data_IF_833897960188
#
_entry.id   IF_833897960188
#
_cell.length_a   1.000
_cell.length_b   1.000
_cell.length_c   1.000
_cell.angle_alpha   90.00
_cell.angle_beta   90.00
_cell.angle_gamma   90.00
#
_symmetry.space_group_name_H-M   'P 1'
#
loop_
_entity.id
_entity.type
_entity.pdbx_description
1 polymer ?
#
# COMPACT_ATOMS: atom_id res chain seq x y z
N UNK A 1 12.46 -13.86 -8.11
CA UNK A 1 12.38 -12.70 -9.44
C UNK A 1 13.80 -12.59 -9.42
N UNK A 2 13.92 -12.66 -11.14
CA UNK A 2 15.39 -12.35 -11.74
C UNK A 2 15.45 -10.65 -11.45
N UNK A 3 16.08 -10.52 -10.86
CA UNK A 3 16.75 -9.23 -10.01
C UNK A 3 16.85 -8.75 -11.61
N UNK A 4 16.72 -7.59 -12.22
CA UNK A 4 16.97 -6.65 -13.41
C UNK A 4 18.25 -5.80 -13.37
N UNK A 5 19.30 -6.67 -13.89
CA UNK A 5 20.59 -5.82 -13.65
C UNK A 5 21.21 -5.37 -15.01
N UNK A 6 21.60 -4.09 -15.04
CA UNK A 6 22.45 -4.13 -16.03
C UNK A 6 24.27 -3.70 -15.97
N UNK A 7 24.72 -3.96 -16.52
CA UNK A 7 26.21 -3.95 -16.49
C UNK A 7 26.75 -2.84 -17.42
N UNK A 8 27.73 -1.87 -17.09
CA UNK A 8 27.93 -0.49 -18.02
C UNK A 8 29.49 -0.38 -17.82
N UNK A 9 30.00 -0.47 -19.25
CA UNK A 9 31.50 -0.15 -19.06
C UNK A 9 31.77 1.28 -19.41
N UNK A 10 32.52 2.09 -18.60
CA UNK A 10 32.90 3.28 -18.64
C UNK A 10 34.82 3.54 -18.71
N UNK A 11 34.90 5.12 -18.57
CA UNK A 11 35.94 5.26 -18.76
C UNK A 11 37.34 4.09 -19.98
N UNK A 12 36.58 4.16 -21.22
CA UNK A 12 37.39 3.29 -22.08
C UNK A 12 37.49 1.90 -22.28
N UNK A 13 36.69 1.27 -21.28
CA UNK A 13 36.91 -0.37 -21.30
C UNK A 13 37.35 -0.42 -19.70
N UNK A 14 38.09 0.54 -18.76
CA UNK A 14 38.46 -0.01 -17.77
C UNK A 14 37.75 0.28 -16.38
N UNK A 15 36.94 1.19 -16.42
CA UNK A 15 35.22 1.21 -15.33
C UNK A 15 34.84 0.22 -15.64
N UNK A 16 33.93 -0.47 -14.54
CA UNK A 16 32.71 -1.31 -15.19
C UNK A 16 31.59 -0.80 -13.23
N UNK A 17 30.53 -1.03 -14.16
CA UNK A 17 28.95 -0.56 -13.19
C UNK A 17 28.29 -1.46 -12.75
N UNK A 18 28.07 -2.01 -11.88
CA UNK A 18 26.79 -2.75 -12.11
C UNK A 18 25.69 -2.00 -11.61
N UNK A 19 24.25 -2.21 -12.01
CA UNK A 19 22.98 -1.49 -11.52
C UNK A 19 22.35 -2.60 -10.92
N UNK A 20 21.52 -2.57 -9.93
CA UNK A 20 20.03 -3.47 -9.76
C UNK A 20 19.46 -2.73 -9.74
N UNK A 21 18.14 -2.26 -10.94
CA UNK A 21 17.42 -1.36 -11.11
C UNK A 21 16.26 -1.56 -10.22
N UNK A 22 15.86 -2.94 -9.87
CA UNK A 22 14.70 -2.98 -8.68
C UNK A 22 14.88 -1.86 -7.63
N UNK A 23 16.39 -1.86 -6.84
CA UNK A 23 17.10 -1.21 -6.06
C UNK A 23 16.77 0.29 -6.67
N UNK A 24 17.36 0.64 -7.67
CA UNK A 24 17.32 2.26 -7.89
C UNK A 24 16.04 2.47 -8.48
N UNK A 25 15.39 2.32 -9.21
CA UNK A 25 14.04 2.48 -9.39
C UNK A 25 12.91 2.43 -8.95
N UNK A 26 12.17 3.75 -8.05
CA UNK A 26 12.31 4.89 -8.94
C UNK A 26 12.83 5.75 -8.37
N UNK A 27 13.57 6.67 -8.95
CA UNK A 27 14.76 7.99 -8.78
C UNK A 27 14.54 9.34 -8.93
N UNK A 28 14.85 9.91 -8.49
CA UNK A 28 14.92 11.50 -8.99
C UNK A 28 15.29 11.57 -9.97
N UNK A 29 15.53 12.99 -11.30
CA UNK A 29 15.57 12.75 -11.98
C UNK A 29 17.13 13.13 -12.06
N UNK A 30 17.76 14.18 -11.17
CA UNK A 30 19.10 14.50 -11.44
C UNK A 30 20.24 12.93 -10.74
N UNK A 31 19.70 12.27 -10.23
CA UNK A 31 20.23 10.97 -9.79
C UNK A 31 20.09 9.98 -11.29
N UNK A 32 18.80 10.28 -11.52
CA UNK A 32 18.77 9.27 -13.29
C UNK A 32 19.57 10.08 -14.53
N UNK A 33 20.06 11.35 -14.35
CA UNK A 33 21.11 12.03 -15.22
C UNK A 33 22.03 11.50 -15.46
N UNK A 34 22.59 11.14 -13.86
CA UNK A 34 24.19 10.88 -13.56
C UNK A 34 24.19 9.20 -13.73
N UNK A 35 23.41 8.44 -14.09
CA UNK A 35 23.26 7.28 -14.75
C UNK A 35 23.55 7.33 -16.21
N UNK A 36 22.73 8.16 -16.20
CA UNK A 36 22.45 8.45 -18.22
C UNK A 36 23.82 8.57 -19.00
N UNK A 37 24.51 9.96 -18.11
CA UNK A 37 25.94 10.18 -18.25
C UNK A 37 26.57 9.26 -18.25
N UNK A 38 26.62 8.21 -17.47
CA UNK A 38 27.78 7.23 -17.60
C UNK A 38 27.58 6.02 -18.42
N UNK A 39 26.19 5.72 -18.53
CA UNK A 39 25.31 4.76 -19.98
C UNK A 39 26.27 5.53 -21.38
N UNK A 40 26.07 6.61 -21.43
CA UNK A 40 26.61 7.90 -22.48
C UNK A 40 28.28 7.04 -22.77
N UNK A 41 29.29 6.86 -21.52
CA UNK A 41 30.50 6.45 -21.90
C UNK A 41 30.66 5.30 -22.42
N UNK A 42 29.18 4.22 -22.71
CA UNK A 42 29.54 2.46 -22.82
C UNK A 42 28.99 2.77 -25.07
N UNK A 43 29.75 3.66 -25.71
CA UNK A 43 29.57 3.90 -26.87
C UNK A 43 28.72 2.77 -27.56
N UNK A 44 29.32 1.49 -27.14
CA UNK A 44 28.86 0.41 -27.74
C UNK A 44 27.71 0.06 -27.22
N UNK A 45 26.87 0.02 -25.88
CA UNK A 45 26.16 -0.49 -25.73
C UNK A 45 25.05 0.34 -25.26
N UNK A 46 25.64 1.84 -25.60
CA UNK A 46 24.78 2.89 -24.70
C UNK A 46 23.25 3.03 -24.84
N UNK A 47 22.98 2.27 -26.42
CA UNK A 47 21.26 2.52 -27.18
C UNK A 47 20.26 1.42 -27.09
N UNK A 48 21.31 -0.13 -26.27
CA UNK A 48 20.69 -0.64 -25.46
C UNK A 48 20.33 -0.82 -24.04
N UNK A 49 21.28 -0.21 -23.25
CA UNK A 49 21.09 0.11 -22.06
C UNK A 49 19.87 1.21 -21.80
N UNK A 50 20.21 1.97 -22.50
CA UNK A 50 19.26 3.30 -22.55
C UNK A 50 17.82 2.33 -22.51
N UNK A 51 17.39 1.59 -23.57
CA UNK A 51 16.00 1.40 -24.00
C UNK A 51 16.00 0.27 -22.94
N UNK A 52 17.11 -0.70 -22.41
CA UNK A 52 16.53 -1.79 -20.83
C UNK A 52 15.80 -0.79 -19.71
N UNK A 53 16.89 0.50 -19.70
CA UNK A 53 16.39 1.43 -18.37
C UNK A 53 14.38 1.76 -18.78
N UNK A 54 14.76 2.50 -19.89
CA UNK A 54 13.06 2.86 -20.41
C UNK A 54 11.92 1.39 -20.39
N UNK A 55 12.33 0.49 -21.01
CA UNK A 55 11.44 -0.54 -20.88
C UNK A 55 11.37 -1.09 -19.38
N UNK A 56 12.45 -1.37 -18.19
CA UNK A 56 12.20 -1.50 -16.72
C UNK A 56 11.67 -0.75 -16.47
N UNK A 57 11.15 0.60 -16.59
CA UNK A 57 10.48 1.75 -15.71
C UNK A 57 9.03 1.63 -16.38
N UNK A 58 8.74 1.74 -18.07
CA UNK A 58 7.60 1.36 -18.75
C UNK A 58 6.83 0.30 -17.51
N UNK A 59 7.40 -1.30 -17.60
CA UNK A 59 6.68 -2.19 -17.43
C UNK A 59 6.53 -2.51 -15.89
N UNK A 60 7.47 -1.89 -14.84
CA UNK A 60 7.22 -1.29 -13.65
C UNK A 60 5.80 -1.11 -13.63
N UNK A 61 6.15 0.69 -13.89
CA UNK A 61 4.45 1.56 -13.63
C UNK A 61 3.65 0.89 -14.27
N UNK A 62 3.54 0.18 -15.26
CA UNK A 62 2.30 -0.65 -15.99
C UNK A 62 1.50 -1.77 -14.94
N UNK A 63 2.51 -2.63 -13.95
CA UNK A 63 2.43 -3.45 -13.54
C UNK A 63 2.11 -2.74 -12.16
N UNK A 64 2.01 -1.58 -11.74
CA UNK A 64 1.81 -1.00 -10.89
C UNK A 64 0.45 -0.41 -11.02
N UNK A 65 0.18 -0.18 -12.12
CA UNK A 65 -1.50 0.41 -12.75
C UNK A 65 -2.19 -0.89 -12.79
N UNK A 66 -1.75 -1.57 -13.31
CA UNK A 66 -2.51 -3.23 -13.48
C UNK A 66 -3.12 -3.33 -12.02
N UNK A 67 -1.97 -3.85 -11.33
CA UNK A 67 -2.81 -3.93 -10.11
C UNK A 67 -3.68 -2.92 -9.11
N UNK A 68 -3.54 -1.97 -9.78
CA UNK A 68 -4.46 -0.85 -9.04
C UNK A 68 -6.19 -0.94 -8.59
N UNK A 69 -6.56 -1.83 -9.78
CA UNK A 69 -8.23 -2.01 -9.77
C UNK A 69 -8.43 -3.06 -8.40
N UNK A 70 -7.82 -4.09 -7.91
CA UNK A 70 -7.67 -5.13 -7.20
C UNK A 70 -6.96 -4.20 -5.64
N UNK A 71 -6.37 -3.39 -5.70
CA UNK A 71 -6.30 -2.32 -4.41
C UNK A 71 -7.17 -1.44 -4.40
N UNK A 72 -8.17 -1.05 -5.09
CA UNK A 72 -9.73 0.37 -4.90
C UNK A 72 -10.40 -1.39 -4.36
N UNK A 73 -10.84 -2.40 -4.82
CA UNK A 73 -11.91 -3.17 -4.93
C UNK A 73 -11.39 -3.59 -3.25
N UNK A 74 -10.21 -4.23 -2.86
CA UNK A 74 -9.96 -4.50 -1.72
C UNK A 74 -10.29 -2.93 -0.49
N UNK A 75 -9.73 -1.89 -0.99
CA UNK A 75 -10.24 -0.38 0.08
C UNK A 75 -12.21 -0.56 0.35
N UNK A 76 -12.86 -1.03 -1.05
CA UNK A 76 -13.67 -0.56 -0.78
C UNK A 76 -14.95 -2.04 0.10
N UNK A 77 -14.19 -2.99 -0.41
CA UNK A 77 -14.65 -4.06 0.30
C UNK A 77 -14.25 -4.23 2.19
N UNK A 78 -13.41 -3.49 2.31
CA UNK A 78 -13.38 -3.46 4.00
C UNK A 78 -13.56 -2.41 4.38
N UNK A 79 -14.08 -1.44 3.51
CA UNK A 79 -14.85 -0.30 4.08
C UNK A 79 -16.57 -0.49 4.19
N UNK A 80 -16.95 -1.08 3.38
CA UNK A 80 -18.28 -2.05 3.34
C UNK A 80 -18.34 -2.77 4.71
N UNK A 81 -17.59 -3.46 4.30
CA UNK A 81 -17.35 -4.81 6.18
C UNK A 81 -17.39 -3.49 7.36
N UNK A 82 -16.84 -2.18 7.27
CA UNK A 82 -16.47 -1.66 8.09
C UNK A 82 -18.19 -1.13 8.37
N UNK A 83 -18.72 -0.55 7.79
CA UNK A 83 -20.11 -0.11 7.48
C UNK A 83 -21.50 -0.57 7.99
N UNK A 84 -21.01 -2.61 7.59
CA UNK A 84 -22.11 -3.37 7.47
C UNK A 84 -22.07 -3.39 9.33
N UNK A 85 -20.89 -3.42 10.01
CA UNK A 85 -20.90 -3.85 11.13
C UNK A 85 -21.73 -2.69 12.14
N UNK A 86 -22.13 -1.64 11.52
CA UNK A 86 -22.64 -0.37 12.66
C UNK A 86 -24.01 -0.34 13.14
N UNK A 87 -24.45 -0.63 12.28
CA UNK A 87 -25.56 -1.12 12.93
C UNK A 87 -26.21 -2.18 13.70
N UNK A 88 -25.33 -2.96 13.56
CA UNK A 88 -25.28 -4.51 15.08
C UNK A 88 -24.29 -3.32 16.14
N UNK A 89 -23.47 -3.03 16.18
CA UNK A 89 -22.49 -2.07 17.18
C UNK A 89 -23.55 -0.84 18.12
N UNK A 90 -23.80 -0.34 17.51
CA UNK A 90 -25.55 0.88 17.36
C UNK A 90 -26.50 -0.21 18.75
N UNK A 91 -27.21 -1.48 17.61
CA UNK A 91 -27.90 -2.09 18.87
C UNK A 91 -27.59 -2.68 19.98
N UNK A 92 -25.87 -3.09 19.70
CA UNK A 92 -25.95 -3.72 20.93
C UNK A 92 -25.31 -3.14 22.13
N UNK A 93 -24.56 -1.82 21.51
CA UNK A 93 -24.36 -0.73 22.49
C UNK A 93 -25.78 -0.03 23.32
N UNK A 94 -26.80 0.19 22.52
CA UNK A 94 -28.20 0.24 23.06
C UNK A 94 -28.88 -0.83 23.66
N UNK A 95 -28.39 -2.07 23.83
CA UNK A 95 -28.59 -3.54 24.52
C UNK A 95 -27.95 -2.98 26.14
N UNK A 96 -26.49 -2.85 26.01
CA UNK A 96 -25.58 -2.86 27.22
C UNK A 96 -26.12 -1.62 27.93
N UNK A 97 -26.62 -0.64 27.36
CA UNK A 97 -27.04 0.72 27.76
C UNK A 97 -28.22 0.28 28.78
N UNK A 98 -29.38 -0.26 28.35
CA UNK A 98 -30.56 -0.37 28.45
C UNK A 98 -30.31 -1.16 29.83
N UNK A 99 -29.49 -2.66 29.59
CA UNK A 99 -28.83 -3.68 30.80
C UNK A 99 -28.42 -2.78 31.83
N UNK A 100 -27.50 -2.07 31.34
CA UNK A 100 -26.45 -1.48 32.49
C UNK A 100 -27.38 -0.52 33.71
N UNK A 101 -28.56 0.16 32.53
CA UNK A 101 -29.42 0.96 33.43
C UNK A 101 -30.45 0.03 34.25
N UNK A 102 -31.07 -1.30 34.28
CA UNK A 102 -31.51 -1.74 34.85
C UNK A 102 -30.99 -2.44 35.73
N UNK A 103 -29.59 -2.69 35.89
CA UNK A 103 -28.89 -3.50 37.17
C UNK A 103 -28.08 -2.60 38.10
N UNK A 104 -28.18 -1.34 37.51
CA UNK A 104 -27.74 -0.17 38.12
C UNK A 104 -29.09 0.31 39.10
N UNK A 105 -30.39 0.33 38.71
CA UNK A 105 -31.45 0.52 39.38
C UNK A 105 -31.99 -0.57 40.25
N UNK A 106 -32.35 -1.44 39.68
CA UNK A 106 -32.60 -2.77 40.50
C UNK A 106 -32.28 -3.81 40.92
N UNK A 107 -30.98 -4.11 40.20
CA UNK A 107 -30.47 -5.36 40.77
C UNK A 107 -28.86 -4.38 41.89
N UNK A 108 -29.56 -4.09 43.37
CA UNK A 108 -28.58 -3.38 44.34
C UNK A 108 -27.93 -4.51 45.41
N UNK A 109 -28.69 -5.36 45.65
CA UNK A 109 -28.59 -6.67 46.54
C UNK A 109 -29.06 -7.51 46.14
N UNK A 110 -28.62 -8.60 45.03
CA UNK A 110 -29.12 -9.41 43.58
C UNK A 110 -28.65 -9.26 42.39
N UNK A 111 -28.76 -10.28 41.71
CA UNK A 111 -28.93 -10.21 40.21
C UNK A 111 -27.86 -10.53 39.49
N UNK A 112 -26.90 -11.45 39.98
CA UNK A 112 -25.81 -12.08 39.52
C UNK A 112 -25.54 -12.85 38.37
N UNK A 113 -26.96 -13.14 37.66
CA UNK A 113 -27.49 -13.37 36.01
C UNK A 113 -27.47 -12.11 35.48
N UNK A 114 -28.08 -10.52 35.70
CA UNK A 114 -27.98 -10.38 34.96
C UNK A 114 -26.88 -9.15 34.81
N UNK A 115 -25.64 -9.64 35.70
CA UNK A 115 -24.22 -8.93 35.48
C UNK A 115 -23.85 -9.88 34.77
N UNK A 116 -23.64 -11.08 34.63
CA UNK A 116 -23.05 -12.11 33.97
C UNK A 116 -23.61 -11.82 32.49
N UNK A 117 -24.80 -11.29 31.88
CA UNK A 117 -25.38 -11.48 30.36
C UNK A 117 -24.68 -9.63 30.52
N UNK A 118 -24.77 -8.68 31.44
CA UNK A 118 -23.94 -7.68 30.84
C UNK A 118 -22.54 -7.52 30.50
N UNK A 119 -21.95 -8.66 31.27
CA UNK A 119 -20.45 -8.95 30.62
C UNK A 119 -20.28 -9.50 29.57
N UNK A 120 -21.30 -10.57 28.80
CA UNK A 120 -21.42 -11.27 27.69
C UNK A 120 -21.35 -10.54 26.91
N UNK A 121 -22.34 -9.84 26.82
CA UNK A 121 -22.98 -8.76 25.69
C UNK A 121 -21.87 -7.76 26.03
N UNK A 122 -21.21 -7.06 26.38
CA UNK A 122 -19.81 -6.09 26.45
C UNK A 122 -18.56 -6.49 25.95
N UNK A 123 -18.46 -8.13 26.41
CA UNK A 123 -17.43 -8.90 25.60
C UNK A 123 -17.58 -9.18 24.16
N UNK A 124 -19.40 -9.43 23.26
CA UNK A 124 -19.76 -9.46 22.17
C UNK A 124 -19.50 -7.92 21.57
N UNK A 125 -20.33 -6.81 22.02
CA UNK A 125 -19.73 -5.56 21.79
C UNK A 125 -18.07 -5.20 21.18
N UNK A 126 -17.05 -5.53 22.66
CA UNK A 126 -16.37 -5.48 22.19
C UNK A 126 -15.19 -5.87 21.01
N UNK A 127 -15.86 -7.40 20.53
CA UNK A 127 -15.17 -7.99 19.41
C UNK A 127 -15.71 -7.64 18.56
N UNK A 128 -17.05 -7.17 17.90
CA UNK A 128 -17.74 -6.92 16.52
C UNK A 128 -16.87 -5.54 16.88
N UNK A 129 -16.85 -4.21 17.70
CA UNK A 129 -16.23 -3.14 17.24
C UNK A 129 -14.62 -3.72 17.32
N UNK A 130 -13.49 -4.88 17.33
CA UNK A 130 -12.58 -4.64 17.09
C UNK A 130 -12.54 -4.99 16.01
N UNK A 131 -13.89 -5.97 15.28
CA UNK A 131 -13.43 -6.51 13.91
C UNK A 131 -13.76 -4.90 13.07
N UNK A 132 -14.66 -4.22 13.32
CA UNK A 132 -14.72 -2.78 12.85
C UNK A 132 -13.56 -2.21 12.38
N UNK A 133 -12.78 -2.21 13.52
CA UNK A 133 -11.43 -1.22 13.66
C UNK A 133 -10.33 -2.02 13.02
N UNK A 134 -10.40 -3.38 12.80
CA UNK A 134 -9.76 -4.05 11.70
C UNK A 134 -10.29 -3.55 10.33
N UNK A 135 -10.90 -3.76 10.25
CA UNK A 135 -11.49 -3.32 8.43
C UNK A 135 -11.40 -2.19 8.27
N UNK A 136 -11.23 -0.56 9.50
CA UNK A 136 -10.90 0.46 8.48
C UNK A 136 -9.51 0.18 8.94
N UNK A 137 -8.74 -0.45 9.60
CA UNK A 137 -6.94 0.05 9.21
C UNK A 137 -6.85 -1.16 7.82
N UNK A 138 -7.90 -2.32 7.65
CA UNK A 138 -7.01 -2.83 6.30
C UNK A 138 -7.40 -1.72 4.98
N UNK A 139 -8.85 -1.05 5.33
CA UNK A 139 -9.27 -0.18 4.29
C UNK A 139 -8.36 0.95 4.10
N UNK A 140 -7.61 1.98 5.25
CA UNK A 140 -6.56 2.61 5.01
C UNK A 140 -5.76 2.46 4.26
N UNK A 141 -5.07 1.21 4.85
CA UNK A 141 -3.74 0.05 4.00
C UNK A 141 -3.68 0.46 2.25
N UNK A 142 -4.96 0.00 2.66
CA UNK A 142 -4.86 -0.31 0.74
C UNK A 142 -5.50 0.92 0.30
N UNK A 143 -6.21 2.07 0.86
CA UNK A 143 -6.25 3.37 0.48
C UNK A 143 -4.95 3.65 -0.14
N UNK A 144 -4.07 3.73 1.41
CA UNK A 144 -2.55 4.07 1.30
C UNK A 144 -1.85 3.32 0.26
N UNK A 145 -2.10 2.15 -0.02
CA UNK A 145 -1.56 1.41 -1.33
C UNK A 145 -1.72 1.86 -2.48
N UNK A 146 -2.54 2.17 -2.62
CA UNK A 146 -3.56 2.84 -3.95
C UNK A 146 -2.61 4.48 -4.42
N UNK A 147 -2.66 4.90 -3.15
CA UNK A 147 -2.28 6.34 -4.04
C UNK A 147 -0.35 6.12 -4.15
N UNK A 148 0.12 5.28 -2.73
CA UNK A 148 1.26 4.66 -3.36
C UNK A 148 1.38 4.52 -5.00
N UNK A 149 1.24 3.28 -5.49
CA UNK A 149 1.43 3.12 -6.36
C UNK A 149 1.11 4.13 -7.79
N UNK A 150 0.34 4.68 -7.31
CA UNK A 150 0.17 5.93 -8.46
C UNK A 150 0.91 6.74 -8.31
N UNK A 151 1.57 7.27 -7.36
CA UNK A 151 2.57 7.76 -7.14
C UNK A 151 3.72 7.61 -7.59
N UNK A 152 3.90 6.30 -7.18
CA UNK A 152 4.80 5.10 -8.00
C UNK A 152 5.61 4.91 -9.44
N UNK A 153 3.99 5.13 -9.71
CA UNK A 153 4.30 4.78 -11.14
C UNK A 153 4.81 5.91 -12.10
N UNK A 154 3.91 6.93 -11.87
CA UNK A 154 3.86 8.51 -12.10
C UNK A 154 5.52 8.75 -12.05
N UNK A 155 6.54 8.65 -10.73
CA UNK A 155 7.65 8.67 -10.84
C UNK A 155 8.17 7.80 -12.11
N UNK A 156 7.65 6.75 -11.62
CA UNK A 156 8.85 5.82 -13.35
C UNK A 156 8.22 6.22 -14.37
N UNK A 157 7.07 7.06 -14.87
CA UNK A 157 6.79 7.22 -16.15
C UNK A 157 7.58 8.63 -16.54
N UNK A 158 7.74 9.67 -15.29
CA UNK A 158 8.83 10.55 -15.60
C UNK A 158 10.37 10.17 -15.75
N UNK A 159 11.09 8.84 -15.03
CA UNK A 159 11.76 8.52 -15.64
C UNK A 159 12.54 7.89 -17.08
N UNK A 160 10.95 7.38 -17.22
CA UNK A 160 10.96 7.45 -18.95
C UNK A 160 11.19 8.34 -19.82
N UNK A 161 10.74 9.69 -19.04
CA UNK A 161 10.44 10.79 -20.15
C UNK A 161 11.95 11.19 -20.03
N UNK A 162 12.80 11.50 -18.83
CA UNK A 162 13.86 11.88 -18.87
C UNK A 162 14.96 11.27 -19.75
N UNK A 163 14.46 9.66 -19.44
CA UNK A 163 15.62 8.62 -20.17
C UNK A 163 15.43 8.51 -22.36
N UNK A 164 14.47 9.26 -22.09
CA UNK A 164 13.92 9.23 -23.99
C UNK A 164 14.54 11.09 -24.57
N UNK A 165 14.50 11.55 -23.96
CA UNK A 165 14.77 13.02 -24.17
C UNK A 165 16.10 13.30 -23.72
N UNK A 166 17.00 13.06 -23.16
CA UNK A 166 18.45 13.42 -22.95
C UNK A 166 19.31 12.51 -24.60
N UNK A 167 19.80 13.72 -24.90
CA UNK A 167 20.67 13.49 -26.00
C UNK A 167 21.47 14.10 -25.89
#
# INVERSE_FOLDING_TARGET
MDQKIINITFHQGMGHMTVMLDAFFPTDAARLRKLLSIIDEDYEHRDELRAVVVQHCGQRAQALMDGRSDLANQAINYHTKATELQPEIDKMARQVDTLQRYVKTYCKRGGQGYRQQLKELKAQLKEIKEQQRHALTLYRDYQRRFVGAEKEAEKLKKNVEVAKHER
#
